data_IF_072774494545
#
_entry.id   IF_072774494545
#
_cell.length_a   1.000
_cell.length_b   1.000
_cell.length_c   1.000
_cell.angle_alpha   90.00
_cell.angle_beta   90.00
_cell.angle_gamma   90.00
#
_symmetry.space_group_name_H-M   'P 1'
#
loop_
_entity.id
_entity.type
_entity.pdbx_description
1 polymer ?
#
# COMPACT_ATOMS: atom_id res chain seq x y z
N UNK A 1 9.62 -1.29 116.42
CA UNK A 1 9.71 -2.69 115.36
C UNK A 1 8.12 -2.65 114.39
N UNK A 2 7.06 -2.07 114.67
CA UNK A 2 6.08 -1.41 114.24
C UNK A 2 6.31 -0.47 112.38
N UNK A 3 7.29 0.44 112.54
CA UNK A 3 7.09 1.23 111.60
C UNK A 3 8.29 1.03 110.52
N UNK A 4 9.54 0.11 110.93
CA UNK A 4 10.15 -0.80 109.47
C UNK A 4 9.36 -1.34 108.75
N UNK A 5 8.52 -2.22 109.60
CA UNK A 5 7.25 -3.01 108.73
C UNK A 5 6.45 -2.17 107.51
N UNK A 6 5.68 -1.26 108.05
CA UNK A 6 5.43 -0.26 107.37
C UNK A 6 5.82 0.29 106.07
N UNK A 7 7.10 0.95 106.43
CA UNK A 7 7.71 2.02 105.39
C UNK A 7 8.34 0.60 104.38
N UNK A 8 8.55 -0.74 104.68
CA UNK A 8 8.65 -1.85 103.61
C UNK A 8 7.57 -2.60 103.10
N UNK A 9 6.61 -2.50 103.65
CA UNK A 9 5.06 -2.76 102.38
C UNK A 9 4.89 -1.80 101.78
N UNK A 10 5.23 -0.30 102.03
CA UNK A 10 4.89 0.91 101.29
C UNK A 10 5.60 0.78 99.72
N UNK A 11 7.43 0.72 99.97
CA UNK A 11 8.16 0.57 98.92
C UNK A 11 7.83 -0.43 98.07
N UNK A 12 7.23 -1.60 98.52
CA UNK A 12 6.67 -2.73 97.88
C UNK A 12 5.38 -2.56 96.57
N UNK A 13 4.76 -1.67 97.45
CA UNK A 13 3.59 -1.54 96.93
C UNK A 13 3.87 0.01 95.80
N UNK A 14 4.51 0.50 95.76
CA UNK A 14 5.17 1.94 94.93
C UNK A 14 6.41 1.45 93.94
N UNK A 15 6.73 0.22 94.34
CA UNK A 15 7.79 -0.72 93.09
C UNK A 15 6.47 -1.66 92.10
N UNK A 16 5.46 -2.02 92.52
CA UNK A 16 4.65 -2.98 92.09
C UNK A 16 4.22 -1.88 90.88
N UNK A 17 3.29 -0.83 92.08
CA UNK A 17 2.43 0.17 90.89
C UNK A 17 3.51 0.90 89.73
N UNK A 18 4.72 1.17 90.09
CA UNK A 18 5.40 1.61 88.99
C UNK A 18 5.65 0.11 87.98
N UNK A 19 5.76 -0.85 88.41
CA UNK A 19 6.13 -1.90 87.66
C UNK A 19 4.46 -1.88 86.75
N UNK A 20 3.94 -1.46 87.10
CA UNK A 20 2.34 -2.22 86.74
C UNK A 20 2.43 -0.68 85.39
N UNK A 21 2.63 0.29 85.87
CA UNK A 21 2.33 1.04 85.12
C UNK A 21 3.09 1.43 83.72
N UNK A 22 4.50 0.90 83.88
CA UNK A 22 5.55 0.65 83.07
C UNK A 22 5.13 -0.44 81.56
N UNK A 23 4.76 -1.69 82.74
CA UNK A 23 3.94 -2.41 81.24
C UNK A 23 2.67 -1.90 80.70
N UNK A 24 1.71 -1.36 81.60
CA UNK A 24 1.04 -0.36 80.20
C UNK A 24 1.52 0.15 79.47
N UNK A 25 2.38 1.16 80.10
CA UNK A 25 3.05 2.03 78.84
C UNK A 25 3.81 1.43 77.34
N UNK A 26 4.26 0.31 78.12
CA UNK A 26 5.18 -0.66 76.88
C UNK A 26 3.93 -1.15 76.09
N UNK A 27 3.13 -1.82 76.67
CA UNK A 27 1.70 -2.23 75.81
C UNK A 27 0.96 -1.16 74.90
N UNK A 28 1.03 0.05 75.70
CA UNK A 28 -0.17 1.11 74.52
C UNK A 28 0.91 1.72 73.45
N UNK A 29 2.47 1.55 73.88
CA UNK A 29 3.26 1.64 72.89
C UNK A 29 3.24 0.67 71.52
N UNK A 30 3.26 -0.78 72.00
CA UNK A 30 2.87 -2.03 71.36
C UNK A 30 1.93 -2.04 70.33
N UNK A 31 0.47 -1.30 70.82
CA UNK A 31 -0.27 -1.27 69.95
C UNK A 31 -0.48 -0.20 69.49
N UNK A 32 0.38 1.04 69.22
CA UNK A 32 0.53 2.10 69.20
C UNK A 32 1.46 1.77 67.61
N UNK A 33 1.96 1.21 67.77
CA UNK A 33 3.01 0.38 66.96
C UNK A 33 2.57 -0.72 65.77
N UNK A 34 1.46 -1.13 66.08
CA UNK A 34 0.76 -2.45 65.65
C UNK A 34 -0.41 -1.27 64.70
N UNK A 35 -1.02 -0.75 65.12
CA UNK A 35 -1.48 0.18 63.98
C UNK A 35 -0.94 1.26 63.41
N UNK A 36 0.43 1.83 63.72
CA UNK A 36 0.95 2.50 62.48
C UNK A 36 1.48 1.41 61.28
N UNK A 37 2.14 0.29 61.73
CA UNK A 37 2.48 -0.24 60.54
C UNK A 37 1.59 -0.82 59.86
N UNK A 38 0.13 -1.35 60.19
CA UNK A 38 -1.25 -1.63 59.79
C UNK A 38 -1.55 -0.71 58.89
N UNK A 39 -1.39 0.72 59.01
CA UNK A 39 -1.53 1.88 58.26
C UNK A 39 -1.13 1.44 57.20
N UNK A 40 0.30 1.85 57.66
CA UNK A 40 1.69 1.48 56.32
C UNK A 40 1.60 0.78 55.37
N UNK A 41 1.40 -0.70 55.63
CA UNK A 41 0.79 -1.90 55.06
C UNK A 41 -0.61 -1.09 54.14
N UNK A 42 -1.59 -0.76 54.33
CA UNK A 42 -3.10 -0.44 53.32
C UNK A 42 -2.41 0.98 52.59
N UNK A 43 -1.85 1.83 53.00
CA UNK A 43 -1.02 2.83 52.36
C UNK A 43 -0.08 2.17 51.15
N UNK A 44 0.58 1.52 51.36
CA UNK A 44 1.36 0.21 50.09
C UNK A 44 0.30 -0.46 49.08
N UNK A 45 -0.83 -1.37 49.55
CA UNK A 45 -1.44 -1.66 48.94
C UNK A 45 -2.57 -0.37 47.89
N UNK A 46 -3.05 0.75 48.29
CA UNK A 46 -3.41 1.69 47.76
C UNK A 46 -2.10 2.18 46.39
N UNK A 47 -0.94 1.90 47.42
CA UNK A 47 -0.39 2.62 45.94
C UNK A 47 -0.02 1.70 45.11
N UNK A 48 -0.30 -0.10 44.98
CA UNK A 48 0.04 -0.53 44.03
C UNK A 48 -0.89 -0.76 43.30
N UNK A 49 -2.11 -0.74 43.60
CA UNK A 49 -3.76 -0.76 43.25
C UNK A 49 -3.16 0.49 42.00
N UNK A 50 -3.46 1.73 42.68
CA UNK A 50 -3.18 2.85 41.82
C UNK A 50 -1.98 2.84 40.15
N UNK A 51 -0.58 2.30 41.03
CA UNK A 51 -0.34 2.03 39.89
C UNK A 51 -0.43 0.68 38.68
N UNK A 52 -0.71 0.02 39.18
CA UNK A 52 -1.94 -1.14 37.95
C UNK A 52 -3.44 -0.63 37.38
N UNK A 53 -3.38 0.43 38.30
CA UNK A 53 -4.63 1.42 37.44
C UNK A 53 -3.92 2.16 36.21
N UNK A 54 -3.54 2.88 36.60
CA UNK A 54 -2.39 4.01 35.64
C UNK A 54 -1.74 2.78 34.36
N UNK A 55 -1.09 1.56 34.49
CA UNK A 55 -0.60 1.02 33.82
C UNK A 55 -1.89 0.22 32.85
N UNK A 56 -2.72 -0.10 32.85
CA UNK A 56 -3.80 -0.27 32.28
C UNK A 56 -4.01 0.69 31.73
N UNK A 57 -4.88 1.94 32.28
CA UNK A 57 -5.07 2.87 31.10
C UNK A 57 -4.28 3.26 30.03
N UNK A 58 -2.82 3.33 30.42
CA UNK A 58 -2.02 3.45 29.21
C UNK A 58 -1.87 2.51 28.43
N UNK A 59 -1.96 1.27 29.02
CA UNK A 59 -1.68 0.22 27.72
C UNK A 59 -2.86 0.34 26.57
N UNK A 60 -3.93 0.77 27.67
CA UNK A 60 -5.15 1.10 26.56
C UNK A 60 -5.17 2.10 25.78
N UNK A 61 -4.74 3.19 25.93
CA UNK A 61 -4.29 4.75 25.21
C UNK A 61 -3.37 4.17 24.05
N UNK A 62 -2.08 3.11 24.46
CA UNK A 62 -1.30 2.86 23.20
C UNK A 62 -2.14 2.23 22.56
N UNK A 63 -3.32 1.01 22.69
CA UNK A 63 -4.01 0.24 21.76
C UNK A 63 -4.39 0.66 20.98
N UNK A 64 -5.04 2.25 21.31
CA UNK A 64 -6.36 2.88 20.44
C UNK A 64 -5.61 3.86 19.98
N UNK A 65 -4.39 4.39 20.19
CA UNK A 65 -3.45 5.41 19.34
C UNK A 65 -3.21 3.95 18.33
N UNK A 66 -2.67 2.95 18.12
CA UNK A 66 -2.35 2.14 17.53
C UNK A 66 -3.22 1.38 16.48
N UNK A 67 -4.31 1.13 16.89
CA UNK A 67 -5.64 0.89 16.22
C UNK A 67 -5.75 2.34 15.04
N UNK A 68 -5.80 3.76 15.43
CA UNK A 68 -6.26 4.37 14.80
C UNK A 68 -5.14 5.09 13.76
N UNK A 69 -3.76 4.57 14.22
CA UNK A 69 -2.77 4.70 12.93
C UNK A 69 -3.13 3.56 12.03
N UNK A 70 -3.63 2.52 12.14
CA UNK A 70 -3.72 1.45 11.43
C UNK A 70 -4.68 1.98 10.26
N UNK A 71 -5.90 2.22 10.88
CA UNK A 71 -6.97 2.57 9.94
C UNK A 71 -6.86 3.77 8.79
N UNK A 72 -5.93 4.80 9.74
CA UNK A 72 -5.39 5.94 8.91
C UNK A 72 -4.52 5.23 7.67
N UNK A 73 -3.85 4.33 7.80
CA UNK A 73 -2.66 3.96 7.02
C UNK A 73 -3.48 2.99 5.80
N UNK A 74 -4.45 2.23 6.03
CA UNK A 74 -5.54 1.34 5.46
C UNK A 74 -6.34 2.20 4.49
N UNK A 75 -7.27 3.52 5.06
CA UNK A 75 -7.87 4.16 4.09
C UNK A 75 -6.78 5.06 3.21
N UNK A 76 -5.52 5.36 3.69
CA UNK A 76 -4.55 6.10 2.48
C UNK A 76 -3.65 5.29 1.50
N UNK A 77 -3.83 3.32 1.82
CA UNK A 77 -3.46 2.68 0.94
C UNK A 77 -4.80 2.17 -0.14
N UNK A 78 -6.01 2.43 0.36
CA UNK A 78 -7.26 1.68 -0.48
C UNK A 78 -7.29 3.28 -1.38
N UNK A 79 -7.08 4.79 -1.02
CA UNK A 79 -7.42 5.97 -1.33
C UNK A 79 -6.31 5.52 -2.66
N UNK A 80 -4.63 5.64 -2.27
CA UNK A 80 -3.88 5.13 -3.41
C UNK A 80 -4.59 4.27 -4.61
N UNK A 81 -4.84 3.23 -3.75
CA UNK A 81 -5.55 2.26 -5.21
C UNK A 81 -6.43 2.60 -6.27
N UNK A 82 -7.19 3.42 -5.20
CA UNK A 82 -8.53 3.92 -6.43
C UNK A 82 -8.01 5.28 -7.33
N UNK A 83 -6.79 5.65 -6.99
CA UNK A 83 -6.25 6.62 -7.47
C UNK A 83 -5.79 6.27 -9.25
N UNK A 84 -5.06 5.15 -8.73
CA UNK A 84 -4.04 4.55 -9.68
C UNK A 84 -4.88 3.89 -10.43
N UNK A 85 -5.95 2.95 -10.18
CA UNK A 85 -7.27 2.56 -10.97
C UNK A 85 -7.66 3.69 -11.74
N UNK A 86 -8.21 4.65 -11.37
CA UNK A 86 -8.82 5.65 -12.25
C UNK A 86 -7.89 6.00 -13.26
N UNK A 87 -6.52 6.43 -13.29
CA UNK A 87 -5.42 6.98 -13.99
C UNK A 87 -5.32 5.85 -14.68
N UNK A 88 -5.64 4.75 -14.91
CA UNK A 88 -5.17 3.45 -15.83
C UNK A 88 -6.44 3.20 -16.37
N UNK A 89 -7.83 3.14 -15.73
CA UNK A 89 -8.77 2.89 -16.53
C UNK A 89 -8.90 4.36 -17.89
N UNK A 90 -8.62 5.55 -17.20
CA UNK A 90 -8.60 7.06 -18.13
C UNK A 90 -7.67 6.43 -19.10
N UNK A 91 -6.96 6.17 -18.98
CA UNK A 91 -5.83 6.06 -19.94
C UNK A 91 -6.35 4.75 -21.06
N UNK A 92 -6.72 4.07 -20.65
CA UNK A 92 -7.66 2.95 -21.61
C UNK A 92 -8.90 3.62 -22.04
N UNK A 93 -9.21 4.54 -21.95
CA UNK A 93 -10.47 5.07 -22.42
C UNK A 93 -9.73 5.88 -23.53
N UNK A 94 -8.30 6.74 -23.07
CA UNK A 94 -7.73 7.58 -24.57
C UNK A 94 -7.63 6.58 -25.54
N UNK A 95 -6.75 5.49 -25.30
CA UNK A 95 -6.47 4.50 -26.28
C UNK A 95 -7.36 3.87 -26.58
N UNK A 96 -8.60 3.62 -26.10
CA UNK A 96 -9.84 3.41 -26.92
C UNK A 96 -10.21 3.94 -27.87
N UNK A 97 -10.13 5.31 -27.40
CA UNK A 97 -10.55 6.70 -28.50
C UNK A 97 -10.18 6.77 -29.61
N UNK A 98 -8.83 6.27 -29.80
CA UNK A 98 -7.35 6.50 -30.25
C UNK A 98 -7.90 4.89 -31.43
N UNK A 99 -7.66 4.33 -30.98
CA UNK A 99 -8.44 2.45 -31.99
C UNK A 99 -9.20 2.79 -32.69
N UNK A 100 -10.75 3.11 -31.84
CA UNK A 100 -11.63 3.67 -32.78
C UNK A 100 -11.75 4.46 -33.84
N UNK A 101 -11.10 5.50 -33.81
CA UNK A 101 -10.75 6.30 -34.63
C UNK A 101 -9.82 5.99 -35.87
N UNK A 102 -8.55 4.90 -35.62
CA UNK A 102 -7.87 4.06 -36.84
C UNK A 102 -9.20 2.96 -37.28
N UNK A 103 -9.76 2.32 -36.24
CA UNK A 103 -10.85 1.42 -37.42
C UNK A 103 -11.59 1.91 -37.96
N UNK A 104 -12.61 3.29 -37.65
CA UNK A 104 -13.09 3.96 -38.56
C UNK A 104 -12.51 4.62 -40.09
N UNK A 105 -11.11 4.66 -39.93
CA UNK A 105 -10.77 4.52 -41.54
C UNK A 105 -10.44 3.32 -41.86
N UNK A 106 -10.24 2.15 -41.74
CA UNK A 106 -10.26 0.91 -41.78
C UNK A 106 -11.80 0.64 -42.64
N UNK A 107 -12.71 0.13 -41.98
CA UNK A 107 -14.32 0.14 -41.86
C UNK A 107 -14.40 1.08 -43.23
N UNK A 108 -14.31 2.31 -43.58
CA UNK A 108 -14.38 3.07 -44.39
C UNK A 108 -13.75 2.44 -46.00
N UNK A 109 -12.51 2.11 -45.78
CA UNK A 109 -11.97 1.82 -46.92
C UNK A 109 -12.72 0.68 -47.35
N UNK A 110 -13.03 -0.60 -46.56
CA UNK A 110 -12.86 -1.67 -46.56
C UNK A 110 -14.72 -1.70 -46.96
N UNK A 111 -15.81 -0.80 -46.56
CA UNK A 111 -16.34 -0.27 -47.38
C UNK A 111 -16.78 0.08 -48.85
N UNK A 112 -15.70 0.98 -48.91
CA UNK A 112 -14.99 1.62 -50.41
C UNK A 112 -14.92 0.61 -51.47
N UNK A 113 -13.94 -0.78 -51.02
CA UNK A 113 -13.36 -1.57 -51.96
C UNK A 113 -14.42 -2.71 -51.93
N UNK A 114 -15.45 -2.80 -50.86
CA UNK A 114 -16.72 -3.78 -51.47
C UNK A 114 -17.64 -2.84 -52.43
N UNK A 115 -17.69 -1.62 -52.54
CA UNK A 115 -18.81 -0.95 -53.55
C UNK A 115 -17.72 -0.68 -54.97
N UNK A 116 -16.50 -0.34 -54.73
CA UNK A 116 -15.85 -0.23 -56.07
C UNK A 116 -14.56 -1.28 -56.12
N UNK A 117 -14.85 -2.92 -56.29
CA UNK A 117 -13.70 -3.50 -56.08
C UNK A 117 -12.59 -3.62 -56.79
N UNK A 118 -12.59 -3.05 -58.04
CA UNK A 118 -11.49 -2.28 -59.41
C UNK A 118 -10.53 -1.40 -58.86
N UNK A 119 -10.57 -0.79 -57.85
CA UNK A 119 -10.02 0.49 -57.33
C UNK A 119 -8.88 0.14 -56.37
N UNK A 120 -9.07 -1.07 -55.89
CA UNK A 120 -8.23 -1.73 -54.14
C UNK A 120 -7.81 -0.59 -53.69
N UNK A 121 -8.64 0.38 -53.20
CA UNK A 121 -8.09 1.51 -52.31
C UNK A 121 -7.77 1.21 -50.61
N UNK A 122 -6.46 1.23 -50.28
CA UNK A 122 -5.99 1.24 -49.05
C UNK A 122 -6.13 2.09 -48.08
N UNK A 123 -5.94 1.53 -46.76
CA UNK A 123 -6.08 2.72 -45.85
C UNK A 123 -4.51 3.55 -45.73
N UNK A 124 -4.33 4.26 -46.40
CA UNK A 124 -2.69 4.95 -46.28
C UNK A 124 -2.91 5.94 -45.01
N UNK A 125 -2.26 6.14 -44.02
CA UNK A 125 -1.79 6.72 -43.00
C UNK A 125 -0.73 7.20 -43.37
N UNK A 126 -0.58 9.26 -43.60
CA UNK A 126 0.62 9.68 -44.24
C UNK A 126 1.42 10.28 -43.11
N UNK A 127 2.46 10.68 -43.69
CA UNK A 127 3.55 10.69 -42.27
C UNK A 127 2.76 11.52 -41.26
N UNK A 128 1.60 12.65 -41.60
CA UNK A 128 0.79 13.42 -40.11
C UNK A 128 0.69 12.48 -39.56
N UNK A 129 -0.52 11.36 -40.02
CA UNK A 129 -0.84 10.65 -39.17
C UNK A 129 0.24 9.75 -38.01
N UNK A 130 1.03 9.85 -38.68
CA UNK A 130 2.02 8.97 -37.47
C UNK A 130 2.96 9.85 -36.57
N UNK A 131 2.85 10.72 -36.89
CA UNK A 131 3.84 12.06 -36.45
C UNK A 131 2.80 12.13 -34.70
N UNK A 132 1.17 12.59 -35.11
CA UNK A 132 0.65 12.43 -34.12
C UNK A 132 0.02 11.21 -33.45
N UNK A 133 0.61 10.10 -33.94
CA UNK A 133 0.38 8.58 -33.28
C UNK A 133 1.06 8.87 -32.21
N UNK A 134 2.47 9.34 -32.66
CA UNK A 134 3.79 9.09 -31.93
C UNK A 134 4.10 9.61 -30.87
N UNK A 135 2.76 11.06 -31.14
CA UNK A 135 2.88 12.04 -30.11
C UNK A 135 1.95 11.96 -29.39
N UNK A 136 0.62 11.25 -29.15
CA UNK A 136 -0.33 10.58 -28.89
C UNK A 136 0.07 9.47 -27.35
N UNK A 137 0.86 8.67 -28.08
CA UNK A 137 1.45 7.69 -27.30
C UNK A 137 2.25 7.96 -26.18
N UNK A 138 2.95 9.07 -26.44
CA UNK A 138 4.34 9.17 -25.88
C UNK A 138 3.57 10.23 -24.73
N UNK A 139 2.25 10.86 -24.73
CA UNK A 139 1.58 11.84 -24.28
C UNK A 139 0.57 11.09 -23.00
N UNK A 140 0.32 10.13 -23.44
CA UNK A 140 -0.62 8.95 -22.84
C UNK A 140 0.12 7.90 -21.68
N UNK A 141 1.34 7.14 -22.27
CA UNK A 141 1.73 6.20 -21.99
C UNK A 141 3.41 6.22 -21.47
N UNK A 142 3.59 7.71 -20.50
CA UNK A 142 5.01 7.69 -20.18
C UNK A 142 5.95 7.78 -21.22
N UNK A 143 5.80 8.79 -22.52
CA UNK A 143 7.02 8.44 -23.77
C UNK A 143 6.96 7.14 -24.03
N UNK A 144 5.88 6.26 -24.26
CA UNK A 144 6.14 4.77 -24.62
C UNK A 144 7.33 4.67 -25.96
N UNK A 145 6.96 5.31 -27.18
CA UNK A 145 8.01 5.43 -28.30
C UNK A 145 9.39 6.04 -27.96
N UNK A 146 9.38 7.01 -26.71
CA UNK A 146 10.84 7.34 -26.85
C UNK A 146 11.53 6.24 -25.95
N UNK A 147 11.03 5.47 -25.25
CA UNK A 147 11.33 4.49 -23.92
C UNK A 147 11.57 3.35 -25.30
N UNK A 148 11.07 2.64 -26.24
CA UNK A 148 10.95 2.04 -26.66
C UNK A 148 12.26 1.78 -27.84
N UNK A 149 12.56 3.10 -27.88
CA UNK A 149 13.78 3.56 -29.14
C UNK A 149 14.94 3.96 -28.05
N UNK A 150 14.83 3.89 -27.46
CA UNK A 150 16.33 3.63 -26.48
C UNK A 150 16.31 2.36 -25.58
N UNK A 151 15.56 1.47 -25.52
CA UNK A 151 15.72 0.09 -25.42
C UNK A 151 15.85 -1.15 -26.63
N UNK A 152 15.86 -0.40 -27.49
CA UNK A 152 15.94 -1.39 -28.71
C UNK A 152 15.89 -0.09 -30.08
N UNK A 153 17.46 0.41 -29.99
CA UNK A 153 17.92 1.08 -30.77
C UNK A 153 18.22 0.84 -32.26
N UNK A 154 17.61 -0.53 -32.33
CA UNK A 154 17.81 -0.99 -33.88
C UNK A 154 16.89 -1.16 -34.48
N UNK A 155 15.52 -0.32 -33.71
CA UNK A 155 14.37 -0.67 -34.50
C UNK A 155 14.44 0.63 -35.55
N UNK A 156 13.74 0.34 -36.92
CA UNK A 156 13.71 1.42 -37.81
C UNK A 156 12.41 1.99 -37.74
N UNK A 157 12.02 2.78 -38.30
CA UNK A 157 10.75 4.08 -38.54
C UNK A 157 9.80 3.17 -38.31
N UNK A 158 9.61 2.62 -39.58
CA UNK A 158 8.59 1.08 -39.93
C UNK A 158 8.20 0.05 -39.15
N UNK A 159 9.23 -0.02 -38.00
CA UNK A 159 9.37 -1.36 -36.75
C UNK A 159 8.75 -1.00 -35.56
N UNK A 160 8.80 0.73 -35.57
CA UNK A 160 8.39 1.29 -34.50
C UNK A 160 6.96 1.50 -34.79
N UNK A 161 6.36 1.92 -36.06
CA UNK A 161 4.96 1.92 -36.28
C UNK A 161 4.14 0.82 -35.78
N UNK A 162 5.00 -0.51 -36.65
CA UNK A 162 3.91 -1.38 -35.86
C UNK A 162 3.91 -1.54 -34.75
N UNK A 163 4.57 -1.38 -34.02
CA UNK A 163 4.69 -1.33 -32.00
C UNK A 163 3.81 -0.65 -31.91
N UNK A 164 3.75 0.64 -32.30
CA UNK A 164 2.40 1.56 -31.86
C UNK A 164 1.09 0.98 -31.99
N UNK A 165 1.30 0.82 -33.34
CA UNK A 165 -0.42 -0.23 -33.63
C UNK A 165 -0.46 -1.27 -32.76
N UNK A 166 0.52 -1.86 -32.47
CA UNK A 166 0.47 -3.37 -31.69
C UNK A 166 -0.10 -2.53 -30.10
N UNK A 167 0.40 -1.49 -29.37
CA UNK A 167 0.27 -0.57 -28.38
C UNK A 167 -0.94 -0.56 -28.22
N UNK A 168 -1.92 -0.09 -29.34
CA UNK A 168 -3.45 0.50 -29.66
C UNK A 168 -4.15 -1.08 -29.35
N UNK A 169 -3.66 -2.04 -29.90
CA UNK A 169 -4.50 -3.26 -29.47
C UNK A 169 -5.34 -3.62 -31.11
N UNK A 170 -4.52 -3.28 -31.91
CA UNK A 170 -5.26 -3.57 -33.14
C UNK A 170 -5.36 -4.73 -33.35
N UNK A 171 -6.17 -5.38 -34.39
CA UNK A 171 -6.54 -6.56 -34.79
C UNK A 171 -5.34 -7.11 -35.61
N UNK A 172 -5.43 -8.32 -35.74
CA UNK A 172 -4.44 -8.80 -37.10
C UNK A 172 -4.97 -8.69 -38.44
N UNK A 173 -6.36 -8.76 -38.34
CA UNK A 173 -6.81 -7.89 -40.17
C UNK A 173 -6.80 -6.29 -39.99
N UNK A 174 -6.92 -5.91 -39.29
CA UNK A 174 -7.01 -4.50 -39.01
C UNK A 174 -4.96 -3.96 -39.55
N UNK A 175 -4.37 -4.59 -38.74
CA UNK A 175 -2.91 -4.56 -39.58
C UNK A 175 -2.66 -5.13 -41.01
N UNK A 176 -3.28 -5.63 -41.38
CA UNK A 176 -3.35 -6.46 -42.63
C UNK A 176 -3.50 -5.11 -43.51
N UNK A 177 -5.06 -4.81 -43.31
CA UNK A 177 -5.21 -3.69 -43.77
C UNK A 177 -4.63 -2.63 -43.99
N UNK A 178 -4.00 -2.26 -43.17
CA UNK A 178 -3.14 -0.83 -42.81
C UNK A 178 -1.89 -1.13 -44.04
N UNK A 179 -1.16 -2.34 -43.28
CA UNK A 179 0.32 -2.26 -44.20
C UNK A 179 -0.27 -3.05 -45.89
N UNK A 180 -1.26 -2.98 -46.48
CA UNK A 180 -1.47 -3.52 -47.74
C UNK A 180 -1.50 -5.40 -47.59
N UNK A 181 -1.06 -5.95 -46.79
CA UNK A 181 -0.71 -7.50 -46.87
C UNK A 181 -1.90 -8.43 -46.00
N UNK A 182 -1.85 -9.60 -46.12
CA UNK A 182 -2.60 -10.74 -45.52
C UNK A 182 -2.01 -11.24 -44.25
N UNK A 183 -3.20 -11.87 -43.56
CA UNK A 183 -2.93 -11.68 -41.88
C UNK A 183 -1.70 -12.98 -41.74
N UNK A 184 -1.46 -13.53 -43.11
CA UNK A 184 -0.25 -14.78 -42.43
C UNK A 184 0.60 -13.83 -42.53
N UNK A 185 0.75 -12.60 -43.49
CA UNK A 185 1.97 -12.03 -43.89
C UNK A 185 2.34 -11.02 -42.50
N UNK A 186 1.87 -10.65 -41.55
CA UNK A 186 1.40 -10.06 -40.05
C UNK A 186 1.89 -10.70 -39.19
N UNK A 187 1.51 -12.36 -39.02
CA UNK A 187 1.85 -13.25 -38.12
C UNK A 187 3.02 -13.36 -38.46
N UNK A 188 3.94 -13.59 -39.67
CA UNK A 188 5.03 -14.06 -39.59
C UNK A 188 5.64 -12.66 -39.55
N UNK A 189 5.50 -11.67 -39.77
CA UNK A 189 6.26 -10.37 -39.66
C UNK A 189 6.45 -10.52 -37.69
N UNK A 190 5.22 -10.14 -37.25
CA UNK A 190 5.26 -10.79 -35.55
C UNK A 190 6.58 -11.22 -35.47
N UNK A 191 6.37 -12.32 -35.73
CA UNK A 191 7.10 -13.24 -35.64
C UNK A 191 8.77 -13.55 -35.54
N UNK A 192 9.11 -12.65 -36.80
CA UNK A 192 10.09 -11.71 -37.14
C UNK A 192 11.14 -10.70 -36.26
N UNK A 193 9.92 -10.19 -35.78
CA UNK A 193 10.03 -8.79 -34.81
C UNK A 193 10.65 -8.93 -33.51
N UNK A 194 10.04 -10.60 -32.60
CA UNK A 194 10.08 -11.08 -31.95
C UNK A 194 11.76 -10.84 -31.38
N UNK A 195 12.28 -11.14 -32.61
CA UNK A 195 14.07 -11.36 -32.62
C UNK A 195 14.75 -10.69 -32.60
N UNK A 196 14.11 -8.82 -33.53
CA UNK A 196 14.74 -7.63 -33.40
C UNK A 196 14.67 -6.93 -31.62
N UNK A 197 13.55 -7.59 -30.80
CA UNK A 197 13.27 -7.00 -29.88
C UNK A 197 13.86 -7.68 -29.07
N UNK A 198 14.95 -8.99 -28.66
CA UNK A 198 15.72 -9.98 -28.22
C UNK A 198 14.83 -11.15 -27.46
N UNK A 199 13.07 -10.90 -27.77
CA UNK A 199 12.44 -11.76 -27.34
C UNK A 199 12.05 -13.30 -27.48
N UNK A 200 13.28 -13.60 -28.89
CA UNK A 200 13.23 -14.68 -29.42
C UNK A 200 12.65 -16.28 -28.66
N UNK A 201 13.28 -16.22 -27.72
CA UNK A 201 13.04 -17.67 -27.03
C UNK A 201 12.31 -17.49 -25.50
N UNK A 202 11.76 -16.65 -25.53
CA UNK A 202 10.29 -16.10 -24.28
C UNK A 202 8.97 -16.92 -24.84
N UNK A 203 8.63 -17.48 -23.81
CA UNK A 203 7.06 -18.11 -24.52
C UNK A 203 5.80 -17.36 -24.49
N UNK A 204 5.83 -15.68 -24.09
CA UNK A 204 5.04 -15.07 -24.40
C UNK A 204 4.99 -13.98 -25.78
N UNK A 205 4.32 -13.64 -26.74
CA UNK A 205 3.83 -12.97 -27.60
C UNK A 205 4.50 -11.74 -27.77
N UNK A 206 4.75 -11.01 -28.91
CA UNK A 206 5.18 -9.62 -29.17
C UNK A 206 4.34 -8.72 -29.20
N UNK A 207 2.98 -8.69 -29.08
CA UNK A 207 2.08 -8.62 -28.87
C UNK A 207 1.82 -8.29 -27.12
N UNK A 208 2.03 -8.91 -26.09
CA UNK A 208 1.80 -9.46 -25.07
C UNK A 208 2.98 -8.57 -24.59
N UNK A 209 4.60 -8.55 -25.32
CA UNK A 209 5.51 -8.00 -24.37
C UNK A 209 5.44 -6.23 -24.75
N UNK A 210 4.73 -6.13 -26.30
CA UNK A 210 4.20 -4.55 -26.49
C UNK A 210 3.39 -4.15 -25.12
N UNK A 211 2.58 -4.53 -25.11
CA UNK A 211 1.15 -4.37 -23.98
C UNK A 211 1.61 -4.06 -22.93
N UNK A 212 2.28 -4.90 -22.47
CA UNK A 212 3.51 -4.73 -20.83
C UNK A 212 4.42 -3.56 -20.92
N UNK A 213 5.03 -3.16 -22.06
CA UNK A 213 5.99 -2.32 -22.24
C UNK A 213 5.93 -0.95 -21.09
#
# INVERSE_FOLDING_TARGET
MYRIALQGKAAYYTSFLKKESERAKMQGKAEMQQWVFSLIVLLCFIVVIFILYVYKSYKHQIKLRMEHEREVLLQKQQMQEKIHQEELSHKEVQLSVMRNYLQKKIDVVEKLNSIAPNENKHVVLSESDWDELEVFLDSVENLFVKRLKQKHPNLSKTDLRLMMLLRLKLSQKALASIYCVSEKAIKQKLFLYKDKVGIKNEHFSLRNYIENF
#
